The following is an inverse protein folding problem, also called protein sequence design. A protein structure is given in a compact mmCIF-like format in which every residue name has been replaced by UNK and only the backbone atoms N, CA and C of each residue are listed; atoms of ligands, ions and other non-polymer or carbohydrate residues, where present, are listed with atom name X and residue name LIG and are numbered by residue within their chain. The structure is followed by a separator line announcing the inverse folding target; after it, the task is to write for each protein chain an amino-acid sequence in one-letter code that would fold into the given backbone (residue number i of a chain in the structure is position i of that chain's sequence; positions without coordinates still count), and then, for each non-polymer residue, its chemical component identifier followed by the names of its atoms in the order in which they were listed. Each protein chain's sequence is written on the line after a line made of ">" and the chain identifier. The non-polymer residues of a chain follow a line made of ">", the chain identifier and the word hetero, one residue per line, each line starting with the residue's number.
data_IF_592425520479
#
_entry.id   IF_592425520479
#
_cell.length_a   1.000
_cell.length_b   1.000
_cell.length_c   1.000
_cell.angle_alpha   90.00
_cell.angle_beta   90.00
_cell.angle_gamma   90.00
#
_symmetry.space_group_name_H-M   'P 1'
#
loop_
_entity.id
_entity.type
_entity.pdbx_description
1 polymer ?
#
# COMPACT_ATOMS: atom_id res chain seq x y z
N UNK A 1 -6.85 -18.81 1.83
CA UNK A 1 -7.76 -18.39 2.38
C UNK A 1 -7.12 -17.23 3.16
N UNK A 2 -6.71 -15.71 3.62
CA UNK A 2 -6.64 -15.04 4.78
C UNK A 2 -7.61 -14.64 5.82
N UNK A 3 -7.28 -14.68 6.75
CA UNK A 3 -8.12 -14.87 7.94
C UNK A 3 -8.42 -13.66 8.34
N UNK A 4 -9.50 -13.23 7.96
CA UNK A 4 -10.10 -11.84 8.51
C UNK A 4 -11.35 -11.86 9.74
N UNK A 5 -11.05 -10.41 10.22
CA UNK A 5 -12.03 -10.00 11.45
C UNK A 5 -12.71 -9.29 10.83
N UNK A 6 -14.43 -9.21 11.61
CA UNK A 6 -14.71 -8.46 11.70
C UNK A 6 -14.96 -7.13 13.06
N UNK A 7 -15.20 -6.14 13.43
CA UNK A 7 -15.05 -5.33 14.09
C UNK A 7 -15.40 -3.65 14.21
N UNK A 8 -14.32 -2.89 14.99
CA UNK A 8 -14.22 -1.86 14.89
C UNK A 8 -12.81 -1.32 15.20
N UNK A 9 -11.76 -0.98 13.68
CA UNK A 9 -10.79 -1.52 13.94
C UNK A 9 -10.21 0.33 13.53
N UNK A 10 -9.70 0.73 14.47
CA UNK A 10 -8.09 1.68 13.80
C UNK A 10 -7.03 1.52 13.37
N UNK A 11 -7.11 1.89 12.06
CA UNK A 11 -5.97 1.22 10.69
C UNK A 11 -4.65 2.43 10.83
N UNK A 12 -3.97 2.27 10.26
CA UNK A 12 -2.91 2.78 10.15
C UNK A 12 -2.78 4.35 9.79
N UNK A 13 -3.48 4.41 8.70
CA UNK A 13 -4.11 5.88 8.33
C UNK A 13 -4.55 6.87 9.55
N UNK A 14 -5.09 6.12 10.50
CA UNK A 14 -5.76 6.72 11.66
C UNK A 14 -7.47 6.75 11.72
N UNK A 15 -7.97 6.12 10.05
CA UNK A 15 -9.13 5.95 9.84
C UNK A 15 -9.54 4.76 10.74
N UNK A 16 -11.08 4.55 10.98
CA UNK A 16 -12.13 3.70 11.29
C UNK A 16 -12.30 2.46 10.33
N UNK A 17 -12.32 1.59 10.34
CA UNK A 17 -13.20 0.29 9.91
C UNK A 17 -13.38 -0.95 10.53
N UNK A 18 -14.48 -1.24 9.60
CA UNK A 18 -15.32 -2.48 10.35
C UNK A 18 -14.68 -4.16 9.88
N UNK A 19 -13.75 -4.00 9.41
CA UNK A 19 -12.56 -4.96 8.92
C UNK A 19 -11.51 -5.24 9.38
N UNK A 20 -10.64 -6.38 9.65
CA UNK A 20 -9.05 -6.17 9.59
C UNK A 20 -8.59 -7.32 9.00
N UNK A 21 -7.26 -7.52 8.24
CA UNK A 21 -7.27 -8.75 7.68
C UNK A 21 -5.46 -9.20 8.05
N UNK A 22 -5.32 -10.38 8.03
CA UNK A 22 -3.85 -10.54 8.62
C UNK A 22 -2.82 -10.94 7.27
N UNK A 23 -3.05 -10.03 6.48
CA UNK A 23 -2.17 -9.85 5.24
C UNK A 23 -0.58 -10.32 5.38
N UNK A 24 0.26 -10.44 6.72
CA UNK A 24 1.35 -11.25 6.70
C UNK A 24 1.53 -12.53 6.74
N UNK A 25 0.16 -13.54 6.49
CA UNK A 25 -0.30 -14.51 6.35
C UNK A 25 0.23 -15.21 4.72
N UNK A 26 -0.10 -14.07 3.51
CA UNK A 26 0.26 -13.92 2.43
C UNK A 26 1.34 -14.27 1.97
N UNK A 27 2.34 -13.76 2.99
CA UNK A 27 3.73 -14.34 2.37
C UNK A 27 4.04 -15.02 3.56
N UNK A 28 3.59 -16.13 3.93
CA UNK A 28 3.98 -17.32 4.75
C UNK A 28 4.56 -18.71 3.16
N UNK A 29 4.00 -18.50 2.51
CA UNK A 29 4.25 -18.86 1.39
C UNK A 29 4.57 -18.36 0.47
N UNK A 30 5.24 -17.64 -0.21
CA UNK A 30 5.49 -17.32 -1.59
C UNK A 30 5.32 -17.51 -2.57
N UNK A 31 5.79 -19.15 -2.56
CA UNK A 31 4.88 -20.45 -3.92
C UNK A 31 3.73 -19.52 -4.41
N UNK A 32 2.61 -19.61 -3.46
CA UNK A 32 1.21 -19.70 -3.38
C UNK A 32 0.99 -18.13 -3.95
N UNK A 33 1.70 -17.20 -4.46
CA UNK A 33 1.66 -15.76 -4.68
C UNK A 33 2.34 -15.72 -6.00
N UNK A 34 2.77 -16.68 -6.46
CA UNK A 34 3.25 -16.53 -7.63
C UNK A 34 2.66 -15.95 -8.92
N UNK A 35 0.68 -17.14 -8.90
CA UNK A 35 -0.06 -16.66 -10.10
C UNK A 35 -0.27 -14.84 -9.96
N UNK A 36 -0.69 -14.63 -8.81
CA UNK A 36 -1.40 -13.19 -8.86
C UNK A 36 0.06 -12.64 -8.82
N UNK A 37 1.06 -12.47 -8.82
CA UNK A 37 2.49 -12.05 -9.47
C UNK A 37 2.47 -11.82 -10.30
N UNK A 38 2.47 -13.03 -11.12
CA UNK A 38 2.45 -13.30 -12.99
C UNK A 38 1.32 -12.18 -12.87
N UNK A 39 0.19 -12.20 -12.68
CA UNK A 39 -0.91 -10.72 -12.96
C UNK A 39 -0.52 -9.68 -13.14
N UNK A 40 -0.06 -9.52 -11.97
CA UNK A 40 0.18 -8.01 -11.49
C UNK A 40 1.49 -7.94 -12.22
N UNK A 41 2.70 -8.33 -12.41
CA UNK A 41 3.47 -7.91 -13.17
C UNK A 41 3.21 -7.71 -15.14
N UNK A 42 2.58 -8.77 -15.03
CA UNK A 42 2.04 -8.34 -17.10
C UNK A 42 1.35 -7.05 -17.07
N UNK A 43 0.69 -6.61 -16.06
CA UNK A 43 0.08 -5.47 -16.13
C UNK A 43 0.68 -4.79 -16.12
N UNK A 44 1.54 -4.19 -14.60
CA UNK A 44 2.60 -3.32 -15.17
C UNK A 44 3.79 -3.28 -16.14
N UNK A 45 4.47 -4.30 -16.95
CA UNK A 45 5.46 -3.99 -17.92
C UNK A 45 4.12 -3.14 -18.96
N UNK A 46 3.23 -3.08 -19.08
CA UNK A 46 2.69 -1.79 -20.18
C UNK A 46 2.81 -0.63 -19.85
N UNK A 47 3.49 -0.17 -18.47
CA UNK A 47 3.82 1.11 -18.23
C UNK A 47 4.97 1.89 -18.35
N UNK A 48 6.09 0.62 -18.96
CA UNK A 48 7.53 1.35 -19.40
C UNK A 48 8.48 1.88 -17.85
N UNK A 49 8.08 1.07 -16.93
CA UNK A 49 8.59 1.06 -15.73
C UNK A 49 9.82 0.49 -15.21
N UNK A 50 11.17 1.19 -14.89
CA UNK A 50 12.11 1.16 -14.86
C UNK A 50 12.76 0.36 -13.56
N UNK A 51 12.03 0.56 -11.94
CA UNK A 51 11.82 0.16 -11.00
C UNK A 51 10.51 -0.16 -10.39
N UNK A 52 10.68 -1.37 -9.18
CA UNK A 52 9.26 -1.30 -8.21
C UNK A 52 10.08 -1.03 -7.17
N UNK A 53 8.79 -0.28 -6.35
CA UNK A 53 8.48 0.28 -5.25
C UNK A 53 7.71 -0.22 -4.03
N UNK A 54 8.12 -1.06 -3.20
CA UNK A 54 7.27 -1.18 -2.11
C UNK A 54 7.46 -0.55 -0.48
N UNK A 55 6.18 0.19 0.03
CA UNK A 55 6.27 0.32 1.29
C UNK A 55 6.76 -1.35 2.31
N UNK A 56 7.28 -0.81 3.34
CA UNK A 56 7.42 -2.51 4.04
C UNK A 56 6.67 -2.48 4.89
N UNK A 57 5.95 -3.81 5.10
CA UNK A 57 6.53 -4.66 5.00
C UNK A 57 6.05 -5.38 3.51
N UNK A 58 4.50 -5.38 3.42
CA UNK A 58 4.15 -6.56 2.52
C UNK A 58 4.08 -5.73 1.15
N UNK A 59 4.01 -4.39 0.76
CA UNK A 59 4.16 -4.07 -0.62
C UNK A 59 5.90 -4.35 -0.66
N UNK A 60 6.69 -3.92 0.04
CA UNK A 60 8.12 -4.18 -0.32
C UNK A 60 8.58 -6.07 -0.65
N UNK A 61 7.90 -6.96 0.05
CA UNK A 61 7.97 -8.10 0.00
C UNK A 61 7.62 -8.54 -1.36
N UNK A 62 6.21 -7.94 -2.09
CA UNK A 62 5.40 -8.77 -3.21
C UNK A 62 6.26 -7.66 -3.87
N UNK A 63 7.18 -6.37 -4.23
CA UNK A 63 7.53 -6.02 -4.82
C UNK A 63 8.88 -6.58 -5.17
N UNK A 64 9.59 -7.61 -4.15
CA UNK A 64 10.82 -8.10 -4.62
C UNK A 64 10.41 -8.76 -6.20
N UNK A 65 9.17 -9.89 -5.31
CA UNK A 65 8.87 -10.65 -5.90
C UNK A 65 8.31 -10.25 -7.39
N UNK A 66 7.82 -8.96 -7.40
CA UNK A 66 7.55 -8.34 -8.74
C UNK A 66 9.12 -8.04 -9.82
N UNK A 67 9.77 -7.13 -9.18
CA UNK A 67 11.49 -6.81 -9.00
C UNK A 67 11.84 -8.47 -9.77
N UNK A 68 12.33 -9.52 -9.34
CA UNK A 68 12.57 -10.47 -9.46
C UNK A 68 12.12 -11.11 -11.00
N UNK A 69 10.62 -11.07 -11.00
CA UNK A 69 9.64 -11.46 -12.38
C UNK A 69 10.06 -10.79 -13.82
N UNK A 70 10.23 -9.35 -13.41
CA UNK A 70 10.37 -8.19 -14.30
C UNK A 70 11.79 -8.28 -14.70
N UNK A 71 12.93 -8.61 -13.95
CA UNK A 71 13.87 -8.50 -13.67
C UNK A 71 14.71 -6.92 -13.87
N UNK A 72 13.59 -6.20 -12.98
CA UNK A 72 14.05 -4.89 -12.81
C UNK A 72 14.25 -4.20 -11.43
N UNK A 73 15.11 -3.25 -10.94
CA UNK A 73 15.58 -2.85 -9.48
C UNK A 73 13.88 -2.66 -8.76
N UNK A 74 14.86 -3.55 -7.43
CA UNK A 74 14.01 -3.05 -6.46
C UNK A 74 14.22 -1.57 -5.17
N UNK A 75 13.30 -1.10 -5.04
CA UNK A 75 13.28 -0.23 -3.90
C UNK A 75 12.46 -0.49 -3.15
N UNK A 76 12.42 0.09 -1.76
CA UNK A 76 11.33 -0.18 -0.41
C UNK A 76 11.69 1.42 -0.12
N UNK A 77 10.05 1.44 0.61
CA UNK A 77 10.01 2.62 1.85
C UNK A 77 9.96 2.20 3.14
N UNK A 78 10.93 2.30 3.82
CA UNK A 78 10.63 2.14 5.41
C UNK A 78 9.81 3.03 6.31
N UNK A 79 9.05 2.81 6.94
CA UNK A 79 8.29 2.86 8.47
C UNK A 79 8.86 4.17 9.07
N UNK A 80 7.73 5.18 9.13
CA UNK A 80 8.49 6.47 9.89
C UNK A 80 7.34 7.02 10.82
N UNK A 81 6.97 6.80 12.06
CA UNK A 81 5.84 7.43 12.51
C UNK A 81 6.41 8.84 12.82
N UNK A 82 5.41 9.98 12.53
CA UNK A 82 5.74 11.24 12.79
C UNK A 82 5.03 11.75 14.01
N UNK A 83 4.90 13.22 14.41
CA UNK A 83 4.10 13.60 15.44
C UNK A 83 3.06 14.10 15.10
N UNK A 84 2.42 13.72 13.78
CA UNK A 84 1.11 14.19 13.13
C UNK A 84 0.15 13.80 13.82
N UNK A 85 -0.82 14.98 14.68
CA UNK A 85 -1.83 14.00 15.48
C UNK A 85 -3.11 13.80 13.95
N UNK A 86 -4.04 12.88 14.29
CA UNK A 86 -4.98 12.50 13.32
C UNK A 86 -4.58 11.97 12.22
N UNK A 87 -5.65 12.01 11.16
CA UNK A 87 -5.19 11.08 9.92
C UNK A 87 -3.85 11.48 9.01
N UNK A 88 -3.14 9.96 9.01
CA UNK A 88 -1.48 9.61 8.47
C UNK A 88 -0.73 9.73 9.54
N UNK A 89 -0.33 9.48 10.18
CA UNK A 89 0.37 9.75 11.60
C UNK A 89 1.55 8.71 10.88
N UNK A 90 1.67 8.07 9.99
CA UNK A 90 2.49 7.33 9.68
C UNK A 90 3.06 7.73 8.09
N UNK A 91 4.04 8.10 7.96
CA UNK A 91 4.75 8.26 6.62
C UNK A 91 5.56 6.76 6.30
N UNK A 92 5.74 6.72 4.60
CA UNK A 92 7.14 5.89 4.18
C UNK A 92 7.97 6.59 3.41
N UNK A 93 9.33 6.37 3.73
CA UNK A 93 10.45 6.95 2.85
C UNK A 93 11.68 6.06 2.64
N UNK A 94 11.83 6.11 1.48
CA UNK A 94 12.76 5.42 0.29
C UNK A 94 13.79 5.03 1.28
N UNK A 95 14.42 4.11 1.32
CA UNK A 95 15.51 3.42 2.29
C UNK A 95 16.86 3.92 1.97
N UNK A 96 17.90 5.12 3.30
CA UNK A 96 19.01 5.51 2.62
C UNK A 96 19.69 5.32 1.49
N UNK A 97 20.01 4.06 1.52
CA UNK A 97 21.08 3.51 0.78
C UNK A 97 20.48 3.46 -0.55
N UNK A 98 19.52 3.56 -0.82
CA UNK A 98 18.52 3.46 -2.19
C UNK A 98 18.11 4.69 -2.75
N UNK A 99 18.01 6.02 -1.62
CA UNK A 99 17.96 6.93 -2.58
C UNK A 99 18.20 7.50 -3.94
N UNK A 100 19.73 7.53 -4.02
CA UNK A 100 20.62 7.97 -5.22
C UNK A 100 20.09 6.96 -6.10
N UNK A 101 19.43 6.12 -6.17
CA UNK A 101 18.64 5.13 -7.74
C UNK A 101 17.31 5.67 -7.85
N UNK A 102 16.78 7.00 -7.66
CA UNK A 102 15.32 7.03 -7.43
C UNK A 102 15.63 8.12 -8.80
N UNK A 103 16.15 9.12 -8.64
CA UNK A 103 16.13 10.08 -9.72
C UNK A 103 16.18 9.68 -11.27
N UNK A 104 15.02 10.13 -11.90
CA UNK A 104 14.95 9.99 -13.05
C UNK A 104 13.97 8.61 -13.33
N UNK A 105 13.86 8.22 -12.65
CA UNK A 105 13.67 6.59 -12.82
C UNK A 105 12.02 6.84 -12.81
N UNK A 106 11.10 6.05 -13.82
CA UNK A 106 9.61 5.42 -13.88
C UNK A 106 9.38 4.41 -12.90
N UNK A 107 8.70 4.40 -11.52
CA UNK A 107 8.73 3.76 -10.71
C UNK A 107 7.02 2.77 -10.37
N UNK A 108 6.94 2.29 -10.63
CA UNK A 108 5.62 1.08 -9.97
C UNK A 108 5.62 1.01 -8.15
N UNK A 109 4.58 2.02 -7.95
CA UNK A 109 4.27 1.80 -6.62
C UNK A 109 3.40 0.52 -6.28
N UNK A 110 3.98 -0.12 -5.63
CA UNK A 110 3.06 -1.89 -5.38
C UNK A 110 3.21 -2.19 -3.73
N UNK A 111 1.82 -2.59 -3.68
CA UNK A 111 1.32 -3.25 -2.35
C UNK A 111 0.85 -4.01 -2.30
N UNK A 112 0.75 -4.79 -0.71
CA UNK A 112 -0.32 -5.96 -1.24
C UNK A 112 -1.99 -5.39 -0.90
N UNK A 113 -1.96 -4.56 0.50
CA UNK A 113 -2.96 -4.13 -0.13
C UNK A 113 -3.28 -2.65 0.47
N UNK A 114 -4.50 -1.62 -0.35
CA UNK A 114 -4.24 -0.67 0.21
C UNK A 114 -5.82 -0.25 0.17
N UNK A 115 -6.14 0.55 1.21
CA UNK A 115 -7.24 1.16 1.94
C UNK A 115 -7.44 2.84 1.40
N UNK A 116 -6.84 3.27 2.47
CA UNK A 116 -6.67 4.99 2.75
C UNK A 116 -5.73 4.96 1.78
N UNK A 117 -4.93 4.12 1.67
CA UNK A 117 -3.37 4.33 1.18
C UNK A 117 -2.52 5.23 1.68
N UNK A 118 -2.33 5.14 2.69
CA UNK A 118 -1.19 6.05 3.65
C UNK A 118 -0.11 5.50 2.93
N UNK A 119 0.44 4.22 3.02
CA UNK A 119 1.91 3.81 2.63
C UNK A 119 2.10 4.16 1.07
N UNK A 120 1.07 4.32 0.50
CA UNK A 120 1.35 4.53 -1.02
C UNK A 120 0.98 5.71 -1.23
N UNK A 121 0.62 6.98 -0.62
CA UNK A 121 0.56 8.28 -0.95
C UNK A 121 2.13 8.56 -0.47
N UNK A 122 2.53 8.27 0.96
CA UNK A 122 3.83 9.04 1.61
C UNK A 122 4.96 8.47 0.88
N UNK A 123 4.80 7.16 0.17
CA UNK A 123 6.17 6.69 -0.67
C UNK A 123 5.84 7.11 -1.92
N UNK A 124 4.93 7.92 -2.80
CA UNK A 124 4.38 8.63 -3.71
C UNK A 124 5.00 9.84 -3.27
N UNK A 125 4.88 10.32 -2.58
CA UNK A 125 5.35 11.88 -1.95
C UNK A 125 6.81 11.76 -1.80
N UNK A 126 7.82 10.68 -1.23
CA UNK A 126 9.03 10.67 -1.47
C UNK A 126 9.86 10.16 -2.44
N UNK A 127 9.22 9.37 -3.16
CA UNK A 127 9.57 9.19 -4.69
C UNK A 127 10.33 10.66 -5.47
N UNK A 128 8.94 11.55 -5.39
CA UNK A 128 8.74 12.84 -5.94
C UNK A 128 9.90 13.46 -5.65
N UNK A 129 9.79 13.90 -4.65
CA UNK A 129 10.98 14.22 -3.55
C UNK A 129 12.06 14.06 -3.90
N UNK A 130 12.72 13.25 -4.21
CA UNK A 130 13.86 12.52 -4.76
C UNK A 130 13.92 12.53 -5.95
N UNK A 131 13.06 13.40 -6.93
CA UNK A 131 13.12 13.19 -8.25
C UNK A 131 13.02 12.24 -8.97
N UNK A 132 11.82 11.51 -8.65
CA UNK A 132 11.32 10.19 -9.17
C UNK A 132 10.13 9.89 -9.87
N UNK A 133 10.07 9.36 -10.84
CA UNK A 133 8.46 9.18 -11.40
C UNK A 133 7.82 8.32 -11.32
N UNK A 134 6.93 8.58 -10.21
CA UNK A 134 5.94 7.52 -9.71
C UNK A 134 4.88 7.26 -11.04
N UNK A 135 4.53 6.18 -11.72
CA UNK A 135 4.14 6.14 -13.05
C UNK A 135 2.68 5.37 -12.57
N UNK A 136 2.78 4.91 -12.00
CA UNK A 136 1.31 3.79 -11.94
C UNK A 136 1.50 3.19 -9.93
N UNK A 137 0.01 2.72 -9.66
CA UNK A 137 -0.28 1.94 -8.23
C UNK A 137 -0.42 0.46 -9.24
N UNK A 138 -0.14 -0.40 -7.94
CA UNK A 138 -0.30 -1.97 -8.61
C UNK A 138 -0.39 -2.41 -7.09
N UNK A 139 -1.62 -2.63 -6.93
CA UNK A 139 -2.12 -4.05 -5.68
C UNK A 139 -2.38 -5.33 -5.64
N UNK A 140 -2.59 -6.08 -4.86
CA UNK A 140 -3.12 -7.41 -4.92
C UNK A 140 -5.05 -7.36 -4.22
N UNK A 141 -4.69 -6.05 -3.55
CA UNK A 141 -6.23 -5.73 -2.79
C UNK A 141 -5.98 -4.47 -2.36
N UNK A 142 -7.21 -4.10 -3.19
CA UNK A 142 -7.89 -2.66 -2.94
C UNK A 142 -9.05 -2.57 -1.91
N UNK A 143 -9.05 -1.93 -0.86
CA UNK A 143 -10.18 -2.10 -0.19
C UNK A 143 -10.96 -0.82 0.41
N UNK A 144 -11.94 -0.39 -0.61
CA UNK A 144 -12.83 0.58 -0.27
C UNK A 144 -12.18 1.83 -1.15
N UNK A 145 -12.57 3.17 -1.46
CA UNK A 145 -12.14 4.26 -2.39
C UNK A 145 -11.17 5.20 -2.41
N UNK A 146 -10.32 4.87 -1.55
CA UNK A 146 -9.11 5.59 -0.95
C UNK A 146 -8.04 5.46 -1.98
N UNK A 147 -7.62 4.39 -2.60
CA UNK A 147 -6.30 4.15 -3.95
C UNK A 147 -6.97 4.42 -5.01
N UNK A 148 -8.20 4.21 -5.58
CA UNK A 148 -8.88 4.78 -6.73
C UNK A 148 -9.04 6.41 -6.45
N UNK A 149 -9.35 7.15 -5.72
CA UNK A 149 -8.94 8.13 -5.31
C UNK A 149 -7.58 9.15 -5.35
N UNK A 150 -6.39 8.65 -4.85
CA UNK A 150 -5.23 8.71 -4.74
C UNK A 150 -5.04 8.83 -6.51
N UNK A 151 -5.24 7.61 -6.82
CA UNK A 151 -4.99 7.75 -7.84
C UNK A 151 -5.05 8.59 -9.24
N UNK A 152 -6.51 8.87 -9.20
CA UNK A 152 -7.25 9.98 -9.57
C UNK A 152 -7.09 11.30 -9.56
N UNK A 153 -6.34 11.76 -8.32
CA UNK A 153 -5.76 12.81 -7.87
C UNK A 153 -4.54 13.11 -8.63
N UNK A 154 -3.47 11.86 -8.27
CA UNK A 154 -2.08 12.23 -9.22
C UNK A 154 -2.51 11.50 -10.41
N UNK A 155 -3.40 11.68 -11.24
CA UNK A 155 -3.61 11.32 -12.44
C UNK A 155 -2.59 10.30 -13.00
N UNK A 156 -2.48 8.95 -12.15
CA UNK A 156 -1.72 7.93 -12.48
C UNK A 156 -2.64 6.84 -12.12
N UNK A 157 -2.18 5.52 -13.51
CA UNK A 157 -3.46 4.14 -13.12
C UNK A 157 -2.96 3.61 -12.25
N UNK A 158 -3.97 3.05 -11.85
CA UNK A 158 -4.39 1.81 -10.58
C UNK A 158 -4.47 0.68 -11.14
N UNK A 159 -3.58 -0.35 -11.32
CA UNK A 159 -4.20 -1.60 -11.36
C UNK A 159 -4.18 -2.54 -10.25
N UNK A 160 -5.41 -3.40 -10.04
CA UNK A 160 -5.83 -4.65 -9.23
C UNK A 160 -6.00 -5.31 -9.14
N UNK A 161 -6.15 -6.65 -8.75
CA UNK A 161 -6.37 -7.81 -9.04
C UNK A 161 -7.90 -8.10 -7.97
N UNK A 162 -7.71 -7.72 -6.95
CA UNK A 162 -9.29 -7.90 -6.60
C UNK A 162 -9.52 -6.63 -5.81
N UNK A 163 -11.05 -6.12 -5.64
CA UNK A 163 -11.90 -5.21 -5.23
C UNK A 163 -12.48 -5.65 -3.80
N UNK A 164 -11.98 -5.26 -2.46
CA UNK A 164 -12.88 -5.33 -1.40
C UNK A 164 -13.93 -4.71 -0.65
N UNK A 165 -15.20 -4.18 -0.94
CA UNK A 165 -15.82 -3.43 -0.40
C UNK A 165 -15.68 -3.20 0.56
N UNK A 166 -14.76 -2.95 1.63
CA UNK A 166 -14.82 -2.18 3.33
C UNK A 166 -15.13 -1.00 3.34
N UNK A 167 -15.86 -0.25 4.67
CA UNK A 167 -16.23 0.73 4.91
C UNK A 167 -14.93 0.90 5.90
N UNK A 168 -14.58 2.40 5.39
CA UNK A 168 -13.63 3.01 6.07
C UNK A 168 -14.17 4.75 6.27
N UNK A 169 -14.03 5.17 7.77
CA UNK A 169 -14.38 6.29 7.81
C UNK A 169 -13.21 7.38 8.95
N UNK A 170 -13.71 8.40 8.92
CA UNK A 170 -12.49 9.37 9.10
C UNK A 170 -13.31 9.71 11.04
N UNK A 171 -12.99 9.50 12.03
CA UNK A 171 -12.81 9.16 13.35
C UNK A 171 -14.19 9.81 13.71
N UNK A 172 -14.52 10.88 13.33
CA UNK A 172 -15.50 11.89 13.38
C UNK A 172 -17.01 11.89 12.83
N UNK A 173 -16.60 10.55 11.73
CA UNK A 173 -17.70 10.02 10.82
C UNK A 173 -17.99 8.82 11.21
N UNK A 174 -17.03 8.59 11.97
CA UNK A 174 -17.37 6.70 12.04
C UNK A 174 -18.78 6.14 13.05
N UNK A 175 -19.69 5.31 12.13
CA UNK A 175 -21.11 4.93 12.91
C UNK A 175 -20.37 3.91 14.15
N UNK A 176 -19.43 3.34 14.55
CA UNK A 176 -19.36 2.32 15.42
C UNK A 176 -18.58 3.40 16.60
N UNK A 177 -18.10 4.34 15.95
CA UNK A 177 -18.47 5.59 17.47
C UNK A 177 -19.24 5.48 17.78
N UNK A 178 -20.43 6.13 17.38
CA UNK A 178 -21.89 6.78 17.47
C UNK A 178 -22.20 5.97 18.54
N UNK A 179 -22.02 4.28 17.97
CA UNK A 179 -22.84 3.13 18.61
C UNK A 179 -21.91 3.27 19.86
N UNK A 180 -20.85 3.43 20.63
CA UNK A 180 -19.97 3.11 21.50
C UNK A 180 -19.49 1.99 21.42
N UNK A 181 -19.25 1.26 20.22
CA UNK A 181 -18.68 -0.02 19.76
C UNK A 181 -16.81 -0.16 20.73
N UNK A 182 -16.60 -0.92 21.14
CA UNK A 182 -15.13 -1.39 21.38
C UNK A 182 -13.95 -0.89 20.36
N UNK A 183 -13.29 -0.35 20.15
CA UNK A 183 -11.99 0.65 19.30
C UNK A 183 -11.06 -0.27 19.45
N UNK A 184 -10.46 -1.48 18.54
CA UNK A 184 -9.53 -2.27 18.14
C UNK A 184 -8.34 -1.68 17.77
N UNK A 185 -6.98 -1.26 18.14
CA UNK A 185 -5.91 -0.98 17.32
C UNK A 185 -5.27 -1.86 16.65
N UNK A 186 -5.36 -2.04 15.32
CA UNK A 186 -5.30 -3.05 14.19
C UNK A 186 -3.14 -1.94 13.65
N UNK A 187 -2.38 -2.69 13.99
CA UNK A 187 -1.53 -1.93 13.44
C UNK A 187 -0.05 -1.93 14.89
N UNK A 188 -0.57 -1.81 15.96
CA UNK A 188 -0.03 -1.41 17.11
C UNK A 188 1.21 -3.11 17.29
N UNK A 189 2.11 -3.18 16.33
CA UNK A 189 3.07 -4.23 16.91
C UNK A 189 4.43 -3.60 16.93
#
# INVERSE_FOLDING_TARGET
>A
MVAGKRGHFRLESGHHGDSWLELDQFFLRPALLRPFVGDLASRISGYGVDAICGPLTGGALLAGMIADRLELELLFAERRVTDRAGLFPVDYRIATALRDHVKGRRIAIVDDAVSAGSAVRSTHADLVALGGLPVMIGALLVMGPGAAAFAAEKAIPLERLVDLPTAIWAPAECPMCALGTPLTDAGAV
#
